data_IF_694454608228
#
_entry.id   IF_694454608228
#
_cell.length_a   1.000
_cell.length_b   1.000
_cell.length_c   1.000
_cell.angle_alpha   90.00
_cell.angle_beta   90.00
_cell.angle_gamma   90.00
#
_symmetry.space_group_name_H-M   'P 1'
#
loop_
_entity.id
_entity.type
_entity.pdbx_description
1 polymer ?
#
# COMPACT_ATOMS: atom_id res chain seq x y z
N UNK A 1 37.32 -23.37 -22.37
CA UNK A 1 37.11 -25.23 -21.97
C UNK A 1 35.86 -24.43 -20.73
N UNK A 2 34.50 -24.95 -21.53
CA UNK A 2 33.17 -24.54 -21.18
C UNK A 2 32.41 -25.49 -20.51
N UNK A 3 32.79 -25.39 -18.90
CA UNK A 3 31.92 -26.45 -18.32
C UNK A 3 30.25 -26.14 -17.83
N UNK A 4 29.06 -26.91 -18.21
CA UNK A 4 27.60 -26.57 -18.52
C UNK A 4 27.28 -26.53 -17.19
N UNK A 5 26.47 -25.89 -16.69
CA UNK A 5 25.62 -25.05 -15.85
C UNK A 5 24.45 -25.52 -15.43
N UNK A 6 23.86 -26.80 -15.98
CA UNK A 6 22.14 -27.49 -16.22
C UNK A 6 22.40 -28.59 -15.08
N UNK A 7 23.00 -28.93 -14.67
CA UNK A 7 22.97 -29.96 -13.41
C UNK A 7 22.51 -29.38 -11.87
N UNK A 8 22.03 -28.21 -11.75
CA UNK A 8 21.71 -27.49 -10.42
C UNK A 8 20.35 -27.73 -10.55
N UNK A 9 19.65 -27.56 -11.30
CA UNK A 9 18.05 -27.48 -11.25
C UNK A 9 17.15 -29.27 -11.23
N UNK A 10 17.62 -30.29 -10.62
CA UNK A 10 16.74 -31.34 -10.33
C UNK A 10 16.86 -31.22 -8.93
N UNK A 11 17.64 -30.67 -8.27
CA UNK A 11 17.62 -31.54 -6.54
C UNK A 11 16.58 -29.94 -5.64
N UNK A 12 15.51 -29.27 -6.34
CA UNK A 12 14.55 -28.45 -5.17
C UNK A 12 13.68 -28.91 -5.34
N UNK A 13 12.96 -29.93 -6.18
CA UNK A 13 11.96 -30.23 -6.36
C UNK A 13 11.00 -31.50 -5.57
N UNK A 14 12.06 -31.86 -4.18
CA UNK A 14 11.50 -33.36 -3.97
C UNK A 14 11.01 -32.42 -2.06
N UNK A 15 11.12 -31.49 -1.64
CA UNK A 15 10.90 -31.08 -0.26
C UNK A 15 9.52 -30.45 0.02
N UNK A 16 9.02 -29.87 -0.83
CA UNK A 16 7.61 -29.46 0.06
C UNK A 16 5.94 -30.12 -0.30
N UNK A 17 6.41 -31.35 -0.04
CA UNK A 17 4.94 -32.23 -0.19
C UNK A 17 5.24 -33.77 1.07
N UNK A 18 5.30 -32.37 2.31
CA UNK A 18 4.58 -32.87 3.31
C UNK A 18 4.91 -32.07 5.01
N UNK A 19 3.30 -32.40 5.07
CA UNK A 19 3.04 -31.71 6.94
C UNK A 19 1.73 -30.82 6.71
N UNK A 20 1.09 -30.93 7.61
CA UNK A 20 -0.41 -30.08 7.87
C UNK A 20 -1.63 -31.33 7.45
N UNK A 21 -1.75 -32.34 7.88
CA UNK A 21 -2.44 -32.87 8.85
C UNK A 21 -3.53 -31.95 9.56
N UNK A 22 -4.27 -32.79 8.88
CA UNK A 22 -5.96 -32.56 9.56
C UNK A 22 -6.33 -32.26 10.90
N UNK A 23 -6.37 -31.08 11.28
CA UNK A 23 -6.94 -31.18 12.65
C UNK A 23 -8.67 -30.94 12.42
N UNK A 24 -9.10 -32.10 13.25
CA UNK A 24 -10.58 -32.12 13.02
C UNK A 24 -11.09 -31.53 14.34
N UNK A 25 -12.02 -30.39 13.89
CA UNK A 25 -13.06 -29.43 14.94
C UNK A 25 -14.08 -30.31 15.08
N UNK A 26 -14.74 -30.75 16.19
CA UNK A 26 -16.18 -31.05 16.61
C UNK A 26 -17.37 -29.83 16.26
N UNK A 27 -17.92 -30.55 15.82
CA UNK A 27 -19.45 -29.36 15.46
C UNK A 27 -20.28 -29.82 16.57
N UNK A 28 -21.02 -28.30 17.07
CA UNK A 28 -21.24 -28.18 17.66
C UNK A 28 -22.65 -27.28 17.27
N UNK A 29 -24.29 -27.46 18.16
CA UNK A 29 -25.46 -27.51 17.04
C UNK A 29 -25.94 -26.45 16.72
N UNK A 30 -27.23 -26.40 16.22
CA UNK A 30 -28.13 -25.40 15.19
C UNK A 30 -28.30 -24.42 16.54
N UNK A 31 -27.44 -23.08 16.07
CA UNK A 31 -28.58 -21.90 16.66
C UNK A 31 -29.24 -21.03 15.68
N UNK A 32 -30.53 -21.01 15.72
CA UNK A 32 -31.30 -20.35 15.11
C UNK A 32 -30.74 -19.59 14.13
N UNK A 33 -31.06 -19.40 12.89
CA UNK A 33 -30.80 -19.22 11.49
C UNK A 33 -31.63 -17.45 11.75
N UNK A 34 -30.93 -16.32 12.05
CA UNK A 34 -31.50 -15.04 12.10
C UNK A 34 -31.21 -14.61 10.54
N UNK A 35 -32.35 -14.21 9.65
CA UNK A 35 -32.67 -13.52 8.99
C UNK A 35 -31.38 -12.26 8.84
N UNK A 36 -30.09 -12.44 8.33
CA UNK A 36 -29.50 -10.90 8.42
C UNK A 36 -30.20 -10.84 6.57
N UNK A 37 -30.68 -9.41 6.71
CA UNK A 37 -30.68 -9.03 5.18
C UNK A 37 -29.18 -8.89 4.50
N UNK A 38 -29.16 -9.56 3.45
CA UNK A 38 -28.00 -9.86 2.19
C UNK A 38 -28.28 -8.50 1.72
N UNK A 39 -28.30 -7.31 2.01
CA UNK A 39 -27.74 -5.83 1.12
C UNK A 39 -26.18 -6.11 1.59
N UNK A 40 -25.30 -7.00 1.10
CA UNK A 40 -24.00 -7.36 0.64
C UNK A 40 -24.40 -6.37 -0.70
N UNK A 41 -24.28 -4.88 -0.87
CA UNK A 41 -23.01 -4.23 -1.54
C UNK A 41 -21.89 -4.24 -1.50
N UNK A 42 -21.32 -5.06 -2.62
CA UNK A 42 -20.21 -5.71 -2.95
C UNK A 42 -18.94 -4.22 -2.45
N UNK A 43 -18.86 -3.78 -1.35
CA UNK A 43 -17.60 -2.70 -1.39
C UNK A 43 -16.45 -3.28 -2.04
N UNK A 44 -16.11 -3.33 -2.85
CA UNK A 44 -14.29 -3.25 -3.32
C UNK A 44 -13.70 -3.17 -2.77
N UNK A 45 -12.69 -3.38 -2.11
CA UNK A 45 -11.59 -3.03 -1.04
C UNK A 45 -11.17 -1.66 -1.38
N UNK A 46 -11.18 -0.77 -0.10
CA UNK A 46 -10.42 0.84 -0.85
C UNK A 46 -8.94 0.77 -1.43
N UNK A 47 -8.92 1.22 -2.17
CA UNK A 47 -7.50 2.36 -2.95
C UNK A 47 -6.84 2.43 -1.65
N UNK A 48 -5.95 2.26 -1.94
CA UNK A 48 -4.70 2.97 -0.50
C UNK A 48 -3.76 3.60 -1.45
N UNK A 49 -4.00 5.16 -0.81
CA UNK A 49 -2.81 6.10 -0.74
C UNK A 49 -1.92 5.95 0.02
N UNK A 50 -0.64 5.95 -0.50
CA UNK A 50 0.67 6.04 0.71
C UNK A 50 1.38 7.31 0.38
N UNK A 51 1.16 8.00 1.30
CA UNK A 51 2.19 9.14 2.04
C UNK A 51 3.29 9.00 2.35
N UNK A 52 4.60 9.82 1.37
CA UNK A 52 5.96 9.44 1.69
C UNK A 52 6.31 10.98 2.45
N UNK A 53 6.22 11.33 3.31
CA UNK A 53 6.68 12.79 3.49
C UNK A 53 7.76 13.05 4.85
N UNK A 54 8.11 13.97 5.69
CA UNK A 54 9.00 13.96 6.53
C UNK A 54 8.50 15.62 7.07
N UNK A 55 9.00 15.99 8.16
CA UNK A 55 8.87 17.10 9.03
C UNK A 55 10.30 17.53 8.71
N UNK A 56 10.77 18.81 7.50
CA UNK A 56 11.67 19.34 7.62
C UNK A 56 11.72 20.79 8.28
N UNK A 57 12.51 20.58 9.51
CA UNK A 57 12.43 21.71 10.41
C UNK A 57 13.92 22.24 10.11
N UNK A 58 14.92 21.64 9.39
CA UNK A 58 16.27 22.45 8.80
C UNK A 58 16.25 24.04 7.89
N UNK A 59 15.15 23.79 6.67
CA UNK A 59 15.15 24.77 5.81
C UNK A 59 14.17 25.46 5.32
N UNK A 60 13.62 26.81 5.45
CA UNK A 60 12.53 27.28 5.00
C UNK A 60 11.73 26.80 3.41
N UNK A 61 12.75 27.07 2.90
CA UNK A 61 12.17 26.29 1.19
C UNK A 61 11.63 24.82 1.06
N UNK A 62 12.41 24.41 1.99
CA UNK A 62 11.61 22.84 2.64
C UNK A 62 10.86 22.27 2.94
N UNK A 63 10.70 23.17 3.94
CA UNK A 63 9.21 23.23 5.22
C UNK A 63 7.94 23.59 4.18
N UNK A 64 7.93 24.76 3.37
CA UNK A 64 6.89 25.03 2.52
C UNK A 64 6.44 24.19 1.88
N UNK A 65 7.81 23.46 0.84
CA UNK A 65 7.43 22.45 -0.02
C UNK A 65 6.29 21.50 0.70
N UNK A 66 7.11 20.80 1.75
CA UNK A 66 6.35 19.61 2.74
C UNK A 66 5.40 19.73 3.22
N UNK A 67 4.74 21.29 3.42
CA UNK A 67 3.53 21.55 4.40
C UNK A 67 2.71 21.75 2.85
N UNK A 68 2.77 22.24 2.20
CA UNK A 68 2.04 22.44 0.86
C UNK A 68 1.52 21.06 0.46
N UNK A 69 2.65 20.34 0.24
CA UNK A 69 1.85 18.95 -0.14
C UNK A 69 1.06 18.42 0.90
N UNK A 70 1.56 18.06 2.28
CA UNK A 70 0.97 17.48 3.61
C UNK A 70 -0.45 18.30 3.42
N UNK A 71 -0.88 19.85 3.36
CA UNK A 71 -2.17 20.18 2.97
C UNK A 71 -2.82 19.58 2.07
N UNK A 72 -2.67 19.64 0.56
CA UNK A 72 -2.87 19.23 -0.39
C UNK A 72 -3.53 17.42 -0.18
N UNK A 73 -2.13 16.70 0.65
CA UNK A 73 -3.39 15.83 0.76
C UNK A 73 -4.05 15.61 1.86
N UNK A 74 -4.30 16.51 2.55
CA UNK A 74 -4.70 16.35 3.82
C UNK A 74 -6.38 16.35 3.16
N UNK A 75 -6.63 17.45 2.24
CA UNK A 75 -7.60 17.63 0.87
C UNK A 75 -8.40 16.66 0.44
N UNK A 76 -7.40 15.67 -0.13
CA UNK A 76 -7.93 14.86 -0.82
C UNK A 76 -8.05 13.60 0.57
N UNK A 77 -7.74 13.60 1.44
CA UNK A 77 -8.37 12.66 3.01
C UNK A 77 -9.50 13.17 3.77
N UNK A 78 -10.07 14.06 3.33
CA UNK A 78 -11.30 15.08 3.94
C UNK A 78 -12.32 14.43 2.55
N UNK A 79 -11.89 14.40 1.17
CA UNK A 79 -12.50 13.93 0.37
C UNK A 79 -13.32 13.02 -0.15
N UNK A 80 -11.95 12.14 0.25
CA UNK A 80 -11.72 10.46 -0.09
C UNK A 80 -11.97 9.67 1.21
N UNK A 81 -10.94 9.87 2.19
CA UNK A 81 -11.21 8.82 3.14
C UNK A 81 -11.94 7.85 3.95
N UNK A 82 -13.57 8.19 3.28
CA UNK A 82 -14.51 7.22 3.49
C UNK A 82 -14.49 6.00 2.81
N UNK A 83 -13.59 6.53 1.50
CA UNK A 83 -13.80 5.44 0.46
C UNK A 83 -12.21 5.05 -0.13
N UNK A 84 -11.53 5.28 0.51
CA UNK A 84 -9.72 4.81 0.52
C UNK A 84 -9.15 5.17 1.96
N UNK A 85 -8.15 4.26 1.78
CA UNK A 85 -6.88 4.29 2.89
C UNK A 85 -6.15 5.27 2.89
N UNK A 86 -5.81 6.18 3.73
CA UNK A 86 -4.76 7.03 3.71
C UNK A 86 -3.56 6.30 4.64
N UNK A 87 -2.57 5.66 4.16
CA UNK A 87 -1.15 5.43 5.16
C UNK A 87 -0.14 6.67 4.64
N UNK A 88 0.33 7.27 5.92
CA UNK A 88 1.45 8.39 6.14
C UNK A 88 2.97 7.25 6.63
N UNK A 89 3.88 7.98 5.99
CA UNK A 89 5.28 7.46 6.17
C UNK A 89 6.31 8.21 6.48
N UNK A 90 6.70 9.11 7.83
CA UNK A 90 7.54 10.14 8.14
C UNK A 90 8.85 9.37 7.59
N UNK A 91 9.41 9.49 7.26
CA UNK A 91 10.99 8.91 6.65
C UNK A 91 12.51 9.89 7.17
N UNK A 92 12.05 10.48 7.71
CA UNK A 92 12.95 11.25 8.85
C UNK A 92 13.01 10.81 10.29
N UNK A 93 13.01 9.57 10.31
CA UNK A 93 13.18 8.90 11.64
C UNK A 93 14.59 8.44 12.32
N UNK A 94 14.70 9.11 13.40
CA UNK A 94 16.31 8.41 13.77
C UNK A 94 16.23 7.04 13.82
N UNK A 95 14.92 6.24 14.00
CA UNK A 95 15.71 4.66 14.48
C UNK A 95 15.75 4.53 12.58
N UNK A 96 17.26 3.89 12.49
CA UNK A 96 18.04 3.85 11.25
C UNK A 96 17.42 2.18 10.32
N UNK A 97 16.78 1.13 11.36
CA UNK A 97 16.01 0.29 11.06
C UNK A 97 14.76 0.48 10.48
N UNK A 98 13.83 1.05 10.90
CA UNK A 98 12.79 2.01 10.86
C UNK A 98 12.93 2.61 9.71
N UNK A 99 14.25 3.84 9.39
CA UNK A 99 14.26 4.28 7.70
C UNK A 99 14.84 3.69 6.77
N UNK A 100 15.30 2.88 7.04
CA UNK A 100 15.52 1.36 5.96
C UNK A 100 14.27 0.79 5.58
N UNK A 101 13.84 0.49 6.33
CA UNK A 101 12.13 0.01 6.21
C UNK A 101 11.29 0.77 4.92
N UNK A 102 11.36 1.88 5.94
CA UNK A 102 10.72 3.14 5.00
C UNK A 102 11.59 3.20 3.29
N UNK A 103 12.48 3.66 3.13
CA UNK A 103 13.36 3.74 1.98
C UNK A 103 13.15 1.90 1.11
N UNK A 104 12.60 0.89 1.57
CA UNK A 104 12.90 -0.41 0.77
C UNK A 104 11.34 0.10 0.15
N UNK A 105 10.08 0.57 1.80
CA UNK A 105 8.68 0.83 0.91
C UNK A 105 8.56 1.77 -0.31
N UNK A 106 9.45 3.11 0.05
CA UNK A 106 9.56 3.89 -1.03
C UNK A 106 10.06 3.15 -2.42
N UNK A 107 10.84 2.63 -2.79
CA UNK A 107 11.86 1.68 -3.59
C UNK A 107 10.89 0.78 -4.59
N UNK A 108 9.90 -0.05 -3.46
CA UNK A 108 9.07 -1.26 -4.30
C UNK A 108 8.02 -0.07 -4.73
N UNK A 109 7.35 1.20 -4.59
CA UNK A 109 6.41 1.82 -5.39
C UNK A 109 7.19 3.05 -6.57
N UNK A 110 8.66 2.61 -6.70
CA UNK A 110 9.85 3.36 -7.63
C UNK A 110 9.63 4.96 -7.04
N UNK A 111 9.55 5.24 -5.57
CA UNK A 111 9.45 6.64 -5.30
C UNK A 111 10.99 6.77 -5.15
N UNK A 112 11.72 7.94 -5.82
CA UNK A 112 13.01 8.00 -6.02
C UNK A 112 13.30 9.81 -5.28
N UNK A 113 12.25 10.74 -5.19
CA UNK A 113 11.94 11.57 -4.72
C UNK A 113 10.58 11.91 -3.57
N UNK A 114 11.27 12.74 -2.28
CA UNK A 114 9.84 12.96 -1.19
C UNK A 114 9.71 14.49 -1.40
N UNK A 115 8.83 15.38 -1.56
CA UNK A 115 7.76 14.50 -0.88
C UNK A 115 7.01 13.80 -1.71
N UNK A 116 6.59 12.66 -1.76
CA UNK A 116 5.18 12.17 -2.78
C UNK A 116 3.99 11.08 -2.35
N UNK A 117 3.53 11.04 -3.39
CA UNK A 117 1.52 10.27 -2.89
C UNK A 117 1.61 9.12 -4.32
N UNK A 118 1.10 7.90 -3.87
CA UNK A 118 0.92 6.49 -4.40
C UNK A 118 -0.37 6.75 -4.13
N UNK A 119 -1.01 6.08 -4.95
CA UNK A 119 -2.26 5.24 -5.01
C UNK A 119 -1.96 4.26 -5.64
N UNK A 120 -2.49 2.88 -5.01
CA UNK A 120 -2.66 1.78 -5.49
C UNK A 120 -4.35 1.29 -5.79
N UNK A 121 -4.25 0.30 -6.27
CA UNK A 121 -5.83 -0.68 -5.67
C UNK A 121 -5.54 -1.39 -5.07
N UNK A 122 -6.45 -2.43 -5.10
CA UNK A 122 -6.74 -3.44 -4.42
C UNK A 122 -5.28 -4.85 -4.31
N UNK A 123 -5.03 -5.08 -5.53
CA UNK A 123 -3.79 -5.63 -6.20
C UNK A 123 -2.39 -5.17 -5.72
N UNK A 124 -2.59 -3.94 -4.74
CA UNK A 124 -1.51 -2.93 -4.53
C UNK A 124 -0.76 -2.59 -6.34
N UNK A 125 -1.29 -2.64 -7.05
CA UNK A 125 -0.66 -2.23 -8.67
C UNK A 125 -0.61 -0.47 -8.43
N UNK A 126 0.45 0.00 -9.28
CA UNK A 126 0.13 1.82 -8.60
C UNK A 126 -0.37 2.37 -10.01
N UNK A 127 -1.76 2.88 -9.67
CA UNK A 127 -2.85 3.58 -10.31
C UNK A 127 -1.77 5.22 -10.37
N UNK A 128 -1.67 5.77 -9.62
CA UNK A 128 -1.07 7.00 -9.85
C UNK A 128 0.21 7.40 -8.66
N UNK A 129 1.24 7.93 -9.00
CA UNK A 129 2.27 8.45 -8.81
C UNK A 129 2.72 9.75 -8.68
N UNK A 130 3.08 10.72 -7.80
CA UNK A 130 3.54 12.36 -8.14
C UNK A 130 4.44 12.46 -6.35
N UNK A 131 5.39 13.09 -7.43
CA UNK A 131 6.35 13.45 -6.18
C UNK A 131 6.41 15.23 -6.00
N UNK A 132 6.52 15.94 -4.95
CA UNK A 132 6.46 17.11 -5.13
C UNK A 132 4.90 17.64 -5.10
N UNK A 133 4.63 18.90 -5.77
CA UNK A 133 3.25 19.29 -6.00
C UNK A 133 2.31 18.36 -6.57
N UNK A 134 1.27 17.86 -5.97
CA UNK A 134 0.14 17.56 -6.67
C UNK A 134 -0.51 18.27 -7.69
N UNK A 135 -0.93 17.41 -8.93
CA UNK A 135 -1.25 17.65 -9.90
C UNK A 135 -3.17 16.59 -9.70
N UNK A 136 -3.92 17.78 -8.63
CA UNK A 136 -5.17 17.25 -8.24
C UNK A 136 -6.23 16.74 -9.68
N UNK A 137 -5.99 17.35 -10.79
CA UNK A 137 -7.02 17.03 -11.69
C UNK A 137 -6.65 15.59 -12.01
N UNK A 138 -5.62 14.78 -12.40
CA UNK A 138 -5.17 13.38 -12.45
C UNK A 138 -5.43 12.50 -11.40
N UNK A 139 -4.57 13.40 -10.11
CA UNK A 139 -5.62 12.20 -8.43
C UNK A 139 -7.43 12.10 -8.87
N UNK A 140 -7.94 13.52 -9.19
CA UNK A 140 -9.58 13.34 -8.76
C UNK A 140 -10.00 12.42 -10.15
N UNK A 141 -9.69 12.14 -11.41
CA UNK A 141 -9.72 11.66 -12.06
C UNK A 141 -9.80 9.91 -11.69
N UNK A 142 -9.08 9.47 -11.20
CA UNK A 142 -8.43 8.06 -10.39
C UNK A 142 -9.43 7.78 -9.89
N UNK A 143 -9.87 8.69 -8.69
CA UNK A 143 -10.77 8.53 -7.83
C UNK A 143 -11.96 8.25 -8.08
N UNK A 144 -12.62 9.47 -9.25
CA UNK A 144 -13.89 9.14 -10.03
C UNK A 144 -13.62 7.74 -10.79
N UNK A 145 -13.21 7.07 -10.83
CA UNK A 145 -12.68 5.41 -12.18
C UNK A 145 -12.93 5.01 -11.08
N UNK A 146 -12.81 4.98 -9.64
CA UNK A 146 -13.24 3.99 -8.74
C UNK A 146 -14.31 4.15 -8.61
N UNK A 147 -14.91 4.85 -8.35
CA UNK A 147 -16.37 5.17 -7.64
C UNK A 147 -17.17 4.32 -9.02
N UNK A 148 -17.07 3.55 -9.72
CA UNK A 148 -17.68 3.11 -11.16
C UNK A 148 -17.99 2.00 -11.36
#
# INVERSE_FOLDING_TARGET
MRISNKIFLLIALIFFIAIFSSCSIKQTPQGKSANVPTNSQLTLPPAEVIVFTYNADCCEGTRILFETHRDSVKELENKYGQRVKFTWYDIAVEDKDYQESMMNMAKKFNVDRIPALVVTDIESRVLVKQTGQLQMEEINRIFKELDK
#
